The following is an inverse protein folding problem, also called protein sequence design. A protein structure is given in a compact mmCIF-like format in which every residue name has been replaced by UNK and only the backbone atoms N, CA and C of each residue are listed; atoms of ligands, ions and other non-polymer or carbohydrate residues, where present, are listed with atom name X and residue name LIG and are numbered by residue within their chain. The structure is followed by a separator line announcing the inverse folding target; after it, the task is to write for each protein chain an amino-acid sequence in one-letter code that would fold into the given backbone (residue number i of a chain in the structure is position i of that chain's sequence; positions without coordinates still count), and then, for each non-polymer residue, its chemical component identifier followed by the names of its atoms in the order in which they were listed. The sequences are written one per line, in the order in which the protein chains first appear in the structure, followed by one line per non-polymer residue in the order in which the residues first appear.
data_IF_165114189668
#
_entry.id   IF_165114189668
#
_cell.length_a   1.000
_cell.length_b   1.000
_cell.length_c   1.000
_cell.angle_alpha   90.00
_cell.angle_beta   90.00
_cell.angle_gamma   90.00
#
_symmetry.space_group_name_H-M   'P 1'
#
loop_
_entity.id
_entity.type
_entity.pdbx_description
1 polymer ?
#
# COMPACT_ATOMS: atom_id res chain seq x y z
N UNK A 1 -1.19 -2.17 -26.63
CA UNK A 1 -0.27 -2.38 -25.55
C UNK A 1 -0.15 -1.76 -24.29
N UNK A 2 -0.75 -1.56 -23.95
CA UNK A 2 -1.42 -0.35 -22.87
C UNK A 2 -1.86 -1.59 -21.72
N UNK A 3 -3.12 -2.42 -22.01
CA UNK A 3 -3.24 -3.38 -21.67
C UNK A 3 -3.03 -4.36 -21.20
N UNK A 4 -1.66 -5.04 -21.72
CA UNK A 4 -0.85 -6.07 -21.63
C UNK A 4 0.27 -5.79 -20.34
N UNK A 5 0.45 -4.47 -20.48
CA UNK A 5 1.25 -3.61 -19.57
C UNK A 5 0.62 -3.61 -18.25
N UNK A 6 -0.80 -3.53 -18.16
CA UNK A 6 -1.78 -3.39 -17.19
C UNK A 6 -2.13 -4.22 -16.43
N UNK A 7 -2.17 -5.84 -17.35
CA UNK A 7 -2.24 -6.96 -16.80
C UNK A 7 -0.73 -7.59 -16.00
N UNK A 8 0.60 -7.33 -16.43
CA UNK A 8 1.74 -7.85 -16.14
C UNK A 8 1.88 -7.37 -14.62
N UNK A 9 1.39 -6.06 -14.12
CA UNK A 9 1.70 -5.44 -13.10
C UNK A 9 3.15 -5.25 -12.77
N UNK A 10 4.18 -4.96 -14.15
CA UNK A 10 5.63 -4.76 -14.21
C UNK A 10 5.80 -3.36 -14.38
N UNK A 11 6.40 -2.64 -13.24
CA UNK A 11 7.24 -1.57 -13.54
C UNK A 11 8.47 -1.10 -14.43
N UNK A 12 8.90 -2.16 -14.84
CA UNK A 12 10.27 -1.90 -15.80
C UNK A 12 9.51 -2.05 -17.23
N UNK A 13 8.48 -2.72 -17.42
CA UNK A 13 7.71 -2.58 -18.71
C UNK A 13 6.28 -1.56 -18.74
N UNK A 14 6.11 -0.38 -17.67
CA UNK A 14 5.97 0.54 -17.75
C UNK A 14 6.90 1.74 -17.72
N UNK A 15 8.67 1.47 -17.76
CA UNK A 15 9.20 2.45 -18.14
C UNK A 15 9.44 2.13 -19.70
N UNK A 16 9.58 1.07 -19.86
CA UNK A 16 9.98 0.87 -21.71
C UNK A 16 8.52 1.19 -22.59
N UNK A 17 7.78 0.96 -22.18
CA UNK A 17 6.52 1.83 -22.87
C UNK A 17 6.07 3.08 -23.10
N UNK A 18 6.83 3.87 -21.71
CA UNK A 18 6.59 5.00 -21.62
C UNK A 18 8.31 5.73 -22.40
N UNK A 19 9.41 5.47 -21.95
CA UNK A 19 10.14 5.61 -23.22
C UNK A 19 10.37 4.96 -25.11
N UNK A 20 9.40 4.80 -25.03
CA UNK A 20 8.84 4.00 -26.30
C UNK A 20 7.76 4.91 -26.92
N UNK A 21 6.50 5.50 -26.16
CA UNK A 21 5.89 6.84 -26.53
C UNK A 21 6.39 8.01 -26.48
N UNK A 22 7.14 7.57 -25.92
CA UNK A 22 7.93 9.33 -26.13
C UNK A 22 9.20 9.90 -27.17
N UNK A 23 9.10 8.79 -27.88
CA UNK A 23 9.86 8.86 -29.25
C UNK A 23 8.80 9.98 -30.50
N UNK A 24 7.97 9.83 -30.23
CA UNK A 24 6.52 10.73 -31.00
C UNK A 24 5.62 11.84 -30.53
N UNK A 25 5.03 12.62 -30.92
CA UNK A 25 4.10 13.39 -30.09
C UNK A 25 2.61 12.58 -30.12
N UNK A 26 3.07 12.14 -31.32
CA UNK A 26 1.56 11.10 -31.78
C UNK A 26 1.22 10.01 -31.00
N UNK A 27 2.24 9.17 -31.00
CA UNK A 27 2.16 8.36 -29.49
C UNK A 27 2.10 8.21 -28.44
N UNK A 28 3.38 9.76 -28.06
CA UNK A 28 2.55 10.37 -26.73
C UNK A 28 1.64 10.74 -26.42
N UNK A 29 1.00 11.07 -27.68
CA UNK A 29 -0.69 12.03 -27.32
C UNK A 29 -1.35 10.36 -26.68
N UNK A 30 -1.42 9.38 -27.91
CA UNK A 30 -2.15 8.27 -27.56
C UNK A 30 -1.82 7.32 -26.33
N UNK A 31 -0.46 7.60 -25.91
CA UNK A 31 -0.02 6.95 -24.43
C UNK A 31 -0.54 7.86 -23.29
N UNK A 32 -0.69 9.34 -23.58
CA UNK A 32 -1.70 10.28 -22.44
C UNK A 32 -3.08 9.96 -22.42
N UNK A 33 -3.52 9.69 -23.66
CA UNK A 33 -5.68 9.50 -23.78
C UNK A 33 -5.54 8.37 -23.12
N UNK A 34 -4.55 7.13 -23.06
CA UNK A 34 -5.14 5.63 -22.48
C UNK A 34 -4.57 5.36 -21.03
N UNK A 35 -3.40 6.20 -20.62
CA UNK A 35 -2.46 5.46 -19.64
C UNK A 35 -3.43 5.97 -18.21
N UNK A 36 -4.42 6.63 -18.15
CA UNK A 36 -5.47 6.67 -16.84
C UNK A 36 -4.65 6.93 -15.74
N UNK A 37 -4.74 6.10 -14.42
CA UNK A 37 -4.35 7.00 -13.44
C UNK A 37 -2.81 6.00 -12.53
N UNK A 38 -2.63 5.08 -13.80
CA UNK A 38 -2.07 3.53 -13.80
C UNK A 38 -0.57 4.30 -13.04
N UNK A 39 0.25 5.73 -13.69
CA UNK A 39 1.10 6.04 -13.31
C UNK A 39 1.48 7.78 -12.80
N UNK A 40 2.30 7.87 -11.85
CA UNK A 40 2.35 9.14 -11.46
C UNK A 40 2.57 10.22 -12.81
N UNK A 41 1.52 11.22 -12.46
CA UNK A 41 1.14 11.94 -13.81
C UNK A 41 2.69 13.26 -13.15
N UNK A 42 3.50 13.41 -12.16
CA UNK A 42 4.61 14.39 -12.22
C UNK A 42 5.70 13.30 -12.99
N UNK A 43 5.87 11.59 -12.73
CA UNK A 43 6.82 11.16 -13.10
C UNK A 43 7.24 11.39 -14.65
N UNK A 44 5.78 11.34 -15.32
CA UNK A 44 5.43 11.55 -17.04
C UNK A 44 5.61 12.68 -17.22
N UNK A 45 5.34 13.76 -16.63
CA UNK A 45 5.29 15.16 -17.08
C UNK A 45 6.75 15.77 -16.96
N UNK A 46 7.50 15.57 -16.35
CA UNK A 46 9.14 15.00 -15.84
C UNK A 46 9.94 14.55 -17.39
N UNK A 47 9.76 13.66 -17.46
CA UNK A 47 10.14 12.82 -18.84
C UNK A 47 9.57 13.21 -20.23
N UNK A 48 8.72 13.77 -20.48
CA UNK A 48 8.00 14.30 -21.84
C UNK A 48 9.63 15.36 -22.11
N UNK A 49 9.83 15.44 -23.62
CA UNK A 49 10.99 16.16 -23.85
C UNK A 49 10.75 17.39 -24.31
N UNK A 50 11.39 18.45 -23.94
CA UNK A 50 11.33 19.94 -24.12
C UNK A 50 11.12 20.25 -25.71
N UNK A 51 9.91 20.90 -26.36
CA UNK A 51 9.80 21.03 -27.46
C UNK A 51 9.27 20.18 -28.08
N UNK A 52 8.48 18.91 -27.60
CA UNK A 52 8.00 18.21 -28.15
C UNK A 52 6.28 19.22 -28.49
N UNK A 53 5.67 18.80 -29.49
CA UNK A 53 4.68 19.30 -30.05
C UNK A 53 3.02 17.87 -29.70
N UNK A 54 2.90 18.19 -28.69
CA UNK A 54 1.73 16.90 -28.38
C UNK A 54 0.48 17.79 -28.21
N UNK A 55 -0.39 17.27 -29.34
CA UNK A 55 -1.44 18.15 -29.47
C UNK A 55 -2.79 17.57 -28.09
N UNK A 56 -3.35 18.98 -27.70
CA UNK A 56 -4.32 18.88 -26.51
C UNK A 56 -3.21 18.25 -25.16
N UNK A 57 -2.08 18.86 -25.02
CA UNK A 57 -1.21 17.99 -23.90
C UNK A 57 -1.65 18.39 -22.22
N UNK A 58 -2.09 20.27 -22.29
CA UNK A 58 -2.62 20.42 -21.21
C UNK A 58 -3.87 19.47 -21.09
N UNK A 59 -4.61 18.94 -21.90
CA UNK A 59 -6.44 18.89 -21.60
C UNK A 59 -6.03 17.37 -21.35
N UNK A 60 -5.14 16.52 -21.83
CA UNK A 60 -4.69 15.37 -21.56
C UNK A 60 -4.01 15.40 -20.07
N UNK A 61 -2.95 15.96 -20.06
CA UNK A 61 -2.34 15.96 -18.88
C UNK A 61 -3.74 16.41 -17.28
N UNK A 62 -4.34 16.97 -17.67
CA UNK A 62 -5.42 17.64 -16.61
C UNK A 62 -6.25 16.20 -16.63
N UNK A 63 -6.48 15.54 -17.56
CA UNK A 63 -7.21 14.10 -17.99
C UNK A 63 -6.74 13.21 -16.30
N UNK A 64 -5.34 12.97 -17.06
CA UNK A 64 -4.42 11.85 -16.21
C UNK A 64 -4.12 12.44 -14.58
N UNK A 65 -4.19 13.33 -14.09
CA UNK A 65 -3.73 14.03 -13.16
C UNK A 65 -5.70 13.99 -12.10
N UNK A 66 -6.50 14.72 -13.12
CA UNK A 66 -7.69 14.10 -12.50
C UNK A 66 -7.68 12.49 -11.80
N UNK A 67 -7.56 11.72 -12.76
CA UNK A 67 -7.87 10.39 -12.89
C UNK A 67 -6.97 9.81 -11.62
N UNK A 68 -5.69 10.17 -11.17
CA UNK A 68 -4.85 9.75 -10.75
C UNK A 68 -5.19 9.81 -9.10
N UNK A 69 -5.65 10.72 -9.31
CA UNK A 69 -5.98 11.15 -7.72
C UNK A 69 -7.24 11.04 -7.07
N UNK A 70 -8.51 10.55 -8.34
CA UNK A 70 -9.68 9.78 -8.15
C UNK A 70 -9.03 8.38 -7.76
N UNK A 71 -7.98 7.43 -8.49
CA UNK A 71 -7.48 6.56 -7.72
C UNK A 71 -7.13 6.58 -6.34
N UNK A 72 -6.38 7.46 -6.15
CA UNK A 72 -5.30 7.41 -5.05
C UNK A 72 -6.52 7.54 -3.76
N UNK A 73 -7.00 8.44 -4.19
CA UNK A 73 -8.24 8.87 -3.15
C UNK A 73 -9.17 7.42 -2.99
N UNK A 74 -9.34 6.67 -3.77
CA UNK A 74 -10.15 5.30 -3.60
C UNK A 74 -9.03 4.49 -2.82
N UNK A 75 -7.53 3.98 -3.27
CA UNK A 75 -6.94 3.33 -2.59
C UNK A 75 -6.82 3.49 -1.12
N UNK A 76 -6.84 5.16 -0.94
CA UNK A 76 -6.78 5.44 0.49
C UNK A 76 -7.96 5.23 0.84
N UNK A 77 -8.97 5.37 1.03
CA UNK A 77 -10.54 5.04 1.37
C UNK A 77 -10.59 3.87 2.02
N UNK A 78 -9.98 2.47 0.79
CA UNK A 78 -10.29 1.05 1.04
C UNK A 78 -9.10 0.99 1.96
N UNK A 79 -7.94 0.95 2.06
CA UNK A 79 -6.60 1.12 2.95
C UNK A 79 -7.44 1.62 4.48
N UNK A 80 -7.99 3.08 4.51
CA UNK A 80 -8.67 3.06 5.79
C UNK A 80 -9.51 1.96 6.61
N UNK A 81 -10.46 1.50 5.51
CA UNK A 81 -11.61 0.61 5.52
C UNK A 81 -10.85 -0.84 6.11
N UNK A 82 -10.17 -0.93 5.39
CA UNK A 82 -9.32 -2.75 5.64
C UNK A 82 -8.26 -2.45 6.89
N UNK A 83 -7.98 -1.18 7.26
CA UNK A 83 -7.10 -0.96 8.79
C UNK A 83 -8.08 -1.03 9.76
N UNK A 84 -9.59 -0.31 9.52
CA UNK A 84 -10.22 -0.27 10.94
C UNK A 84 -10.78 -2.00 10.69
N UNK A 85 -11.14 -2.27 10.15
CA UNK A 85 -11.68 -3.81 10.12
C UNK A 85 -10.37 -5.10 10.68
N UNK A 86 -9.47 -4.89 10.08
CA UNK A 86 -7.97 -5.46 11.34
C UNK A 86 -8.25 -4.97 12.44
N UNK A 87 -8.35 -4.01 12.78
CA UNK A 87 -8.22 -3.67 14.07
C UNK A 87 -9.07 -4.01 14.95
N UNK A 88 -10.54 -3.98 14.69
CA UNK A 88 -12.14 -4.24 14.93
C UNK A 88 -11.66 -5.94 15.38
N UNK A 89 -11.22 -6.78 14.37
CA UNK A 89 -11.40 -7.97 14.32
C UNK A 89 -10.34 -8.62 15.25
N UNK A 90 -9.26 -8.11 15.17
CA UNK A 90 -8.44 -8.01 16.15
C UNK A 90 -8.54 -8.10 17.62
N UNK A 91 -9.41 -6.91 17.86
CA UNK A 91 -10.01 -6.29 19.19
C UNK A 91 -11.02 -7.82 19.98
N UNK A 92 -11.64 -7.95 19.09
CA UNK A 92 -12.31 -9.03 18.77
C UNK A 92 -12.40 -10.72 19.67
N UNK A 93 -10.93 -10.73 18.85
CA UNK A 93 -10.02 -12.19 18.93
C UNK A 93 -9.63 -12.01 20.69
N UNK A 94 -9.09 -10.67 20.83
CA UNK A 94 -8.12 -10.74 21.63
C UNK A 94 -9.61 -10.55 23.28
N UNK A 95 -10.19 -10.10 23.26
CA UNK A 95 -11.50 -9.89 23.85
C UNK A 95 -11.88 -11.29 23.91
N UNK A 96 -12.44 -12.15 22.91
CA UNK A 96 -12.91 -13.90 23.55
C UNK A 96 -11.51 -14.77 24.03
N UNK A 97 -10.49 -14.25 23.39
CA UNK A 97 -9.56 -14.73 24.19
C UNK A 97 -8.89 -14.86 26.06
N UNK A 98 -9.01 -13.77 26.23
CA UNK A 98 -9.04 -13.09 27.50
C UNK A 98 -10.17 -13.26 28.36
N UNK A 99 -11.46 -14.01 27.93
CA UNK A 99 -12.30 -14.24 28.50
C UNK A 99 -12.33 -15.85 28.73
N UNK A 100 -11.67 -16.53 27.69
CA UNK A 100 -11.33 -18.31 27.76
C UNK A 100 -10.32 -18.27 28.40
N UNK A 101 -8.65 -17.56 28.64
CA UNK A 101 -7.72 -17.59 29.11
C UNK A 101 -7.59 -16.61 30.17
N UNK A 102 -8.00 -16.38 31.71
CA UNK A 102 -8.46 -15.94 32.33
C UNK A 102 -6.30 -15.81 32.83
N UNK A 103 -5.58 -16.80 32.73
CA UNK A 103 -4.31 -16.73 33.52
C UNK A 103 -3.54 -17.24 32.46
N UNK A 104 -2.11 -16.83 32.36
CA UNK A 104 -1.11 -17.32 31.18
C UNK A 104 0.02 -17.18 32.46
N UNK A 105 0.64 -18.30 32.29
CA UNK A 105 2.25 -18.52 32.66
C UNK A 105 3.34 -18.29 31.65
N UNK A 106 4.22 -17.32 32.20
CA UNK A 106 5.01 -16.81 31.23
C UNK A 106 6.76 -17.31 32.38
N UNK A 107 7.16 -17.98 31.10
CA UNK A 107 8.75 -18.06 31.25
C UNK A 107 9.49 -17.18 30.79
N UNK A 108 10.39 -16.65 32.24
CA UNK A 108 11.28 -15.73 31.59
C UNK A 108 12.70 -16.12 31.99
N UNK A 109 13.93 -16.91 30.58
CA UNK A 109 14.60 -17.52 30.89
C UNK A 109 15.78 -16.81 31.64
N UNK A 110 16.29 -17.12 32.59
CA UNK A 110 17.57 -16.84 33.27
C UNK A 110 18.98 -17.30 32.57
N UNK A 111 19.15 -15.74 32.46
CA UNK A 111 20.78 -16.24 31.79
C UNK A 111 21.67 -17.00 32.38
N UNK A 112 22.12 -18.19 32.05
CA UNK A 112 23.24 -18.70 32.39
C UNK A 112 23.30 -20.12 33.16
N UNK A 113 22.32 -20.89 32.77
CA UNK A 113 21.79 -22.09 33.41
C UNK A 113 20.95 -22.06 34.61
N UNK A 114 20.39 -20.81 34.98
CA UNK A 114 19.83 -20.92 36.00
C UNK A 114 18.10 -21.37 35.39
N UNK A 115 17.26 -22.44 36.78
CA UNK A 115 15.47 -22.63 36.21
C UNK A 115 15.03 -21.41 35.90
N UNK A 116 14.51 -20.96 34.42
CA UNK A 116 13.78 -19.59 34.34
C UNK A 116 12.55 -19.47 35.27
N UNK A 117 12.25 -18.05 35.41
CA UNK A 117 11.55 -17.99 36.50
C UNK A 117 10.16 -18.07 35.78
N UNK A 118 8.85 -18.94 36.48
CA UNK A 118 7.59 -18.88 35.88
C UNK A 118 7.00 -17.57 36.37
N UNK A 119 5.87 -17.01 35.85
CA UNK A 119 4.91 -16.19 36.80
C UNK A 119 3.84 -15.99 36.00
N UNK A 120 2.77 -16.28 36.75
CA UNK A 120 1.30 -15.88 36.09
C UNK A 120 1.12 -14.54 36.38
N UNK A 121 0.42 -14.08 34.92
CA UNK A 121 -0.29 -13.22 34.33
C UNK A 121 -1.56 -13.62 34.26
N UNK A 122 -2.59 -12.20 35.45
CA UNK A 122 -4.19 -12.47 35.05
C UNK A 122 -4.60 -11.32 34.24
N UNK A 123 -5.77 -11.88 33.42
CA UNK A 123 -6.48 -10.98 32.47
C UNK A 123 -6.46 -9.24 33.36
N UNK A 124 -7.15 -9.42 34.53
CA UNK A 124 -7.91 -8.42 34.85
C UNK A 124 -6.57 -7.74 36.22
N UNK A 125 -5.91 -7.89 36.39
CA UNK A 125 -4.63 -7.61 37.64
C UNK A 125 -3.47 -7.71 36.68
N UNK A 126 -2.90 -6.59 36.70
CA UNK A 126 -1.19 -6.38 36.56
C UNK A 126 -0.71 -7.29 37.40
N UNK A 127 0.58 -8.21 37.12
CA UNK A 127 1.42 -8.71 37.88
C UNK A 127 0.97 -9.42 39.33
N UNK A 128 0.12 -9.98 39.68
CA UNK A 128 -0.19 -10.96 41.19
C UNK A 128 1.16 -11.16 41.32
N UNK A 129 1.90 -10.95 42.08
CA UNK A 129 3.42 -11.27 42.78
C UNK A 129 3.19 -13.15 42.61
N UNK A 130 4.21 -13.46 43.03
CA UNK A 130 4.30 -15.17 42.97
C UNK A 130 5.15 -15.29 44.39
N UNK A 131 4.69 -16.27 45.49
CA UNK A 131 5.39 -16.59 46.37
C UNK A 131 6.61 -17.25 45.54
#
# INVERSE_FOLDING_TARGET
AIDFVVGQRDDELWGRLIDWALGSPDTTGALLDCIGGYVDPLLLVRRIPRGMRVERLRDRLRAIIADYRTQTSLREGCNAILRSDCRHLLAKLYDGTRRVLPYVYVNRPGGGGEAGQWSRWGAALGRSGGG
#
